data_IF_833331847846
#
_entry.id   IF_833331847846
#
_cell.length_a   1.000
_cell.length_b   1.000
_cell.length_c   1.000
_cell.angle_alpha   90.00
_cell.angle_beta   90.00
_cell.angle_gamma   90.00
#
_symmetry.space_group_name_H-M   'P 1'
#
loop_
_entity.id
_entity.type
_entity.pdbx_description
1 polymer ?
#
# COMPACT_ATOMS: atom_id res chain seq x y z
N UNK A 1 25.22 -15.29 5.54
CA UNK A 1 25.80 -15.43 7.16
C UNK A 1 25.08 -14.04 7.42
N UNK A 2 23.58 -13.94 8.38
CA UNK A 2 23.42 -12.86 9.00
C UNK A 2 24.05 -12.94 10.08
N UNK A 3 24.83 -11.53 10.27
CA UNK A 3 25.66 -11.59 11.86
C UNK A 3 23.88 -11.57 13.15
N UNK A 4 24.19 -13.10 13.75
CA UNK A 4 23.04 -12.95 15.24
C UNK A 4 22.69 -12.10 15.89
N UNK A 5 23.80 -11.24 15.88
CA UNK A 5 24.08 -10.34 17.34
C UNK A 5 22.98 -9.19 17.07
N UNK A 6 22.35 -8.67 15.60
CA UNK A 6 21.55 -7.64 15.55
C UNK A 6 20.43 -8.68 15.30
N UNK A 7 20.12 -9.80 15.32
CA UNK A 7 18.90 -10.26 15.31
C UNK A 7 18.56 -10.42 16.95
N UNK A 8 18.76 -11.04 17.66
CA UNK A 8 18.07 -10.97 18.83
C UNK A 8 17.60 -9.98 19.30
N UNK A 9 18.52 -8.90 19.01
CA UNK A 9 18.17 -7.51 19.80
C UNK A 9 16.90 -7.24 19.47
N UNK A 10 16.50 -7.26 17.64
CA UNK A 10 15.58 -6.76 17.59
C UNK A 10 14.32 -7.81 17.38
N UNK A 11 14.25 -9.10 17.86
CA UNK A 11 13.57 -9.98 17.90
C UNK A 11 12.82 -10.08 19.63
N UNK A 12 13.48 -9.48 20.20
CA UNK A 12 12.95 -9.36 21.85
C UNK A 12 12.69 -7.38 21.92
N UNK A 13 12.71 -7.30 21.10
CA UNK A 13 12.18 -5.51 21.28
C UNK A 13 10.64 -5.54 21.43
N UNK A 14 9.65 -4.57 21.68
CA UNK A 14 8.67 -4.09 22.09
C UNK A 14 7.85 -3.85 20.61
N UNK A 15 8.82 -3.40 19.99
CA UNK A 15 8.52 -2.99 18.29
C UNK A 15 8.26 -3.94 17.32
N UNK A 16 9.39 -4.98 17.15
CA UNK A 16 9.17 -6.06 16.25
C UNK A 16 8.54 -7.19 16.44
N UNK A 17 8.58 -7.67 17.85
CA UNK A 17 8.07 -9.56 18.30
C UNK A 17 6.69 -9.43 18.03
N UNK A 18 5.95 -8.21 18.38
CA UNK A 18 4.65 -7.91 17.90
C UNK A 18 4.15 -7.87 16.51
N UNK A 19 4.76 -7.19 15.76
CA UNK A 19 4.55 -6.81 14.10
C UNK A 19 4.78 -8.45 13.54
N UNK A 20 6.03 -9.42 14.22
CA UNK A 20 6.29 -10.54 13.63
C UNK A 20 5.26 -11.46 14.11
N UNK A 21 4.81 -11.61 14.85
CA UNK A 21 3.45 -12.15 15.69
C UNK A 21 2.01 -11.48 15.05
N UNK A 22 1.55 -10.48 14.11
CA UNK A 22 0.80 -10.35 13.40
C UNK A 22 1.03 -10.79 11.90
N UNK A 23 2.12 -10.56 11.91
CA UNK A 23 2.26 -11.01 10.52
C UNK A 23 2.03 -12.47 10.22
N UNK A 24 2.83 -12.72 11.00
CA UNK A 24 2.42 -14.96 10.98
C UNK A 24 0.89 -15.19 11.38
N UNK A 25 0.35 -14.72 11.94
CA UNK A 25 -0.90 -14.92 12.52
C UNK A 25 -2.05 -14.51 11.16
N UNK A 26 -1.87 -13.42 10.13
CA UNK A 26 -1.97 -13.32 8.90
C UNK A 26 -1.96 -14.42 7.90
N UNK A 27 -0.85 -14.74 8.20
CA UNK A 27 -0.03 -15.63 7.00
C UNK A 27 -0.62 -16.93 7.17
N UNK A 28 -0.72 -17.13 8.79
CA UNK A 28 -1.10 -18.69 8.90
C UNK A 28 -2.04 -19.03 10.07
N UNK A 29 -3.21 -18.46 9.42
CA UNK A 29 -4.46 -18.42 9.95
C UNK A 29 -5.12 -19.28 11.11
N UNK A 30 -4.82 -20.59 10.18
CA UNK A 30 -4.95 -22.41 11.16
C UNK A 30 -4.78 -22.15 12.51
N UNK A 31 -3.58 -21.48 13.14
CA UNK A 31 -3.19 -21.39 14.37
C UNK A 31 -3.77 -20.63 15.16
N UNK A 32 -3.71 -21.21 16.10
CA UNK A 32 -4.21 -20.52 17.66
C UNK A 32 -3.28 -19.20 17.77
N UNK A 33 -3.70 -17.88 17.31
CA UNK A 33 -2.94 -17.05 18.12
C UNK A 33 -3.66 -15.96 18.99
N UNK A 34 -4.80 -16.22 19.46
CA UNK A 34 -5.59 -15.17 19.64
C UNK A 34 -6.21 -16.15 21.10
N UNK A 35 -5.73 -17.19 21.80
CA UNK A 35 -6.46 -17.78 22.84
C UNK A 35 -5.74 -17.34 23.96
N UNK A 36 -6.13 -17.45 25.37
CA UNK A 36 -4.85 -17.39 26.42
C UNK A 36 -3.84 -18.78 26.47
N UNK A 37 -4.45 -20.16 26.09
CA UNK A 37 -3.12 -20.63 25.57
C UNK A 37 -2.43 -20.68 24.14
N UNK A 38 -2.22 -19.69 23.63
CA UNK A 38 -2.05 -19.54 22.09
C UNK A 38 -0.63 -19.69 22.91
N UNK A 39 0.24 -20.56 21.57
CA UNK A 39 1.49 -20.62 21.73
C UNK A 39 2.71 -19.59 21.82
N UNK A 40 2.15 -18.45 20.78
CA UNK A 40 2.75 -17.42 20.36
C UNK A 40 1.91 -16.05 20.39
N UNK A 41 2.25 -15.41 21.68
CA UNK A 41 2.09 -14.28 22.08
C UNK A 41 2.82 -12.84 21.24
N UNK A 42 2.24 -11.75 21.59
CA UNK A 42 2.92 -10.46 20.89
C UNK A 42 4.14 -10.40 21.42
N UNK A 43 4.75 -10.80 23.31
CA UNK A 43 5.61 -10.74 23.76
C UNK A 43 6.35 -11.70 23.88
N UNK A 44 5.67 -13.41 22.81
CA UNK A 44 6.98 -14.32 22.97
C UNK A 44 8.23 -13.99 22.29
N UNK A 45 9.36 -14.64 23.31
CA UNK A 45 10.52 -14.53 22.53
C UNK A 45 10.99 -15.87 21.86
N UNK A 46 10.30 -16.24 21.06
CA UNK A 46 10.48 -17.20 20.66
C UNK A 46 9.90 -17.75 19.17
N UNK A 47 9.20 -16.85 18.73
CA UNK A 47 8.24 -16.49 17.24
C UNK A 47 9.08 -17.27 16.14
N UNK A 48 8.93 -17.63 15.38
CA UNK A 48 9.98 -18.17 14.63
C UNK A 48 10.29 -17.09 13.20
N UNK A 49 11.52 -17.06 13.62
CA UNK A 49 12.49 -15.88 11.86
C UNK A 49 11.91 -16.03 11.06
N UNK A 50 11.28 -17.56 10.35
CA UNK A 50 10.75 -17.35 9.20
C UNK A 50 9.77 -18.85 8.78
N UNK A 51 8.52 -18.57 8.35
CA UNK A 51 7.24 -19.19 8.23
C UNK A 51 6.72 -19.47 7.14
N UNK A 52 7.05 -20.98 6.61
CA UNK A 52 5.75 -20.91 5.09
C UNK A 52 4.57 -20.49 4.99
N UNK A 53 4.02 -19.81 4.89
CA UNK A 53 2.66 -19.72 4.56
C UNK A 53 1.77 -20.37 4.40
N UNK A 54 0.84 -20.26 4.94
CA UNK A 54 -0.40 -21.54 4.53
C UNK A 54 -1.16 -21.48 3.16
N UNK A 55 -0.73 -20.09 2.59
CA UNK A 55 -1.06 -19.76 1.30
C UNK A 55 -0.23 -19.13 0.19
N UNK A 56 -0.08 -19.23 -1.00
CA UNK A 56 0.46 -17.80 -1.39
C UNK A 56 -0.07 -16.34 -1.43
N UNK A 57 1.31 -15.59 -1.01
CA UNK A 57 1.19 -14.07 -0.88
C UNK A 57 0.95 -13.52 -2.09
N UNK A 58 -0.18 -12.86 -1.52
CA UNK A 58 -0.57 -11.67 -3.03
C UNK A 58 0.28 -10.57 -2.44
N UNK A 59 -0.15 -9.15 -3.63
CA UNK A 59 -0.24 -8.54 -3.06
C UNK A 59 -0.79 -7.58 -2.38
N UNK A 60 -2.00 -8.09 -2.02
CA UNK A 60 -2.95 -7.46 -1.11
C UNK A 60 -2.84 -7.80 0.42
N UNK A 61 -2.28 -9.32 0.28
CA UNK A 61 -1.55 -9.48 1.92
C UNK A 61 -0.04 -8.62 1.94
N UNK A 62 0.49 -8.46 0.67
CA UNK A 62 1.57 -7.34 1.37
C UNK A 62 1.07 -5.79 1.98
N UNK A 63 0.41 -5.62 0.62
CA UNK A 63 -0.59 -4.05 0.96
C UNK A 63 -1.06 -3.84 2.30
N UNK A 64 -1.66 -5.16 2.97
CA UNK A 64 -2.42 -5.48 4.19
C UNK A 64 -1.39 -5.28 5.36
N UNK A 65 -0.45 -6.47 4.80
CA UNK A 65 0.77 -6.55 6.28
C UNK A 65 1.17 -5.10 6.36
N UNK A 66 1.89 -4.24 5.03
CA UNK A 66 2.59 -3.24 5.76
C UNK A 66 1.67 -2.08 5.77
N UNK A 67 0.11 -1.78 5.70
CA UNK A 67 -0.37 -1.17 6.04
C UNK A 67 -0.92 -1.56 8.03
N UNK A 68 -0.84 -2.60 8.23
CA UNK A 68 -1.39 -3.07 9.30
C UNK A 68 -1.43 -2.40 10.85
N UNK A 69 -1.95 -2.09 11.66
CA UNK A 69 -2.53 -1.53 12.93
C UNK A 69 -2.84 -2.15 14.33
N UNK A 70 -3.05 -3.82 13.35
CA UNK A 70 -3.18 -5.24 14.82
C UNK A 70 -4.62 -4.81 14.63
N UNK A 71 -5.57 -4.58 13.36
CA UNK A 71 -6.63 -4.69 12.98
C UNK A 71 -7.08 -6.43 13.50
N UNK A 72 -8.23 -6.38 14.26
CA UNK A 72 -9.25 -7.33 14.86
C UNK A 72 -8.81 -7.91 15.74
N UNK A 73 -7.83 -6.93 16.85
CA UNK A 73 -6.87 -7.34 18.25
C UNK A 73 -7.48 -6.53 19.37
N UNK A 74 -6.69 -6.65 20.60
CA UNK A 74 -7.03 -5.94 21.33
C UNK A 74 -5.78 -4.87 21.75
N UNK A 75 -4.97 -4.64 20.56
CA UNK A 75 -3.71 -4.11 20.29
C UNK A 75 -3.80 -2.63 19.04
N UNK A 76 -5.52 -3.05 18.63
CA UNK A 76 -5.28 -1.78 17.04
C UNK A 76 -5.96 -0.73 18.25
N UNK A 77 -4.86 0.16 17.37
CA UNK A 77 -4.99 2.14 18.24
C UNK A 77 -6.46 2.34 17.50
N UNK A 78 -7.14 2.06 16.79
CA UNK A 78 -8.09 2.08 15.69
C UNK A 78 -9.50 1.56 16.18
N UNK A 79 -8.96 0.19 16.81
CA UNK A 79 -10.06 -0.51 17.46
C UNK A 79 -11.10 -0.04 18.77
N UNK A 80 -12.05 -0.82 18.81
CA UNK A 80 -13.00 -1.36 19.71
C UNK A 80 -12.68 -2.35 20.80
N UNK A 81 -12.16 -3.07 20.60
CA UNK A 81 -11.40 -4.41 21.01
C UNK A 81 -10.69 -3.98 22.39
N UNK A 82 -10.22 -4.41 23.44
CA UNK A 82 -9.68 -4.10 24.27
C UNK A 82 -9.69 -2.79 25.38
N UNK A 83 -9.01 -2.52 26.37
CA UNK A 83 -8.61 -1.57 26.88
C UNK A 83 -7.97 -0.28 26.25
N UNK A 84 -8.20 1.31 26.70
CA UNK A 84 -7.13 1.87 25.92
C UNK A 84 -5.69 1.65 26.05
N UNK A 85 -5.40 1.17 27.27
CA UNK A 85 -3.67 0.58 27.38
C UNK A 85 -3.28 -0.50 26.32
N UNK A 86 -4.06 -1.56 26.46
CA UNK A 86 -3.81 -2.01 25.01
C UNK A 86 -3.71 -1.92 24.20
N UNK A 87 -4.85 -1.44 23.64
CA UNK A 87 -4.59 -0.40 21.83
C UNK A 87 -3.44 0.67 21.89
N UNK A 88 -2.92 0.86 22.73
CA UNK A 88 -1.51 1.56 22.97
C UNK A 88 -0.19 0.97 23.13
N UNK A 89 -0.63 -0.28 23.38
CA UNK A 89 1.00 -1.00 24.20
C UNK A 89 1.88 -1.11 23.09
N UNK A 90 1.45 -1.42 21.74
CA UNK A 90 2.25 -1.68 20.89
C UNK A 90 2.60 -0.92 19.31
N UNK A 91 3.62 -0.61 18.84
CA UNK A 91 3.48 0.10 17.48
C UNK A 91 3.24 -0.31 16.25
N UNK A 92 2.33 -0.24 15.63
CA UNK A 92 1.42 -0.72 14.49
C UNK A 92 3.14 -0.96 13.43
N UNK A 93 2.69 -1.64 12.45
CA UNK A 93 3.06 -1.96 11.31
C UNK A 93 3.34 -1.29 10.07
N UNK A 94 1.39 -0.28 9.76
CA UNK A 94 1.12 0.94 9.49
C UNK A 94 1.18 1.95 10.37
N UNK A 95 2.91 3.04 10.35
CA UNK A 95 2.29 4.05 11.51
C UNK A 95 2.38 5.06 10.21
N UNK A 96 2.49 6.27 11.16
CA UNK A 96 1.82 7.86 10.42
C UNK A 96 3.72 7.96 10.10
N UNK A 97 4.62 7.61 10.68
CA UNK A 97 5.84 7.59 9.77
C UNK A 97 6.37 6.68 8.33
N UNK A 98 6.18 5.95 8.03
CA UNK A 98 6.10 5.43 6.59
C UNK A 98 5.78 6.49 5.88
N UNK A 99 7.07 6.70 5.13
CA UNK A 99 6.78 7.54 3.48
C UNK A 99 6.38 6.85 2.50
N UNK A 100 6.85 5.90 2.53
CA UNK A 100 6.48 5.16 1.26
C UNK A 100 6.28 3.81 1.12
N UNK A 101 5.93 2.54 0.47
CA UNK A 101 6.04 1.48 0.64
C UNK A 101 6.14 0.81 -0.77
N UNK A 102 7.19 -0.13 -1.18
CA UNK A 102 6.94 -0.72 -2.86
C UNK A 102 7.35 -2.15 -2.43
N UNK A 103 6.31 -2.86 -3.04
CA UNK A 103 6.47 -4.00 -3.42
C UNK A 103 6.85 -4.74 -4.96
N UNK A 104 8.24 -4.87 -5.28
CA UNK A 104 8.61 -5.20 -6.48
C UNK A 104 8.09 -7.11 -6.77
N UNK A 105 6.88 -6.80 -7.95
CA UNK A 105 6.88 -7.74 -8.36
C UNK A 105 7.52 -8.30 -9.95
N UNK A 106 8.06 -9.79 -10.15
CA UNK A 106 8.37 -9.91 -11.10
C UNK A 106 7.88 -10.90 -11.78
N UNK A 107 7.21 -11.53 -12.68
CA UNK A 107 6.05 -11.93 -13.12
C UNK A 107 6.71 -13.09 -14.55
N UNK A 108 7.49 -14.46 -14.36
CA UNK A 108 8.17 -15.25 -15.12
C UNK A 108 7.34 -15.63 -16.12
N UNK A 109 5.77 -15.37 -16.27
CA UNK A 109 5.08 -15.76 -17.02
C UNK A 109 5.11 -14.77 -18.24
N UNK A 110 5.41 -13.10 -17.83
CA UNK A 110 5.34 -12.51 -19.00
C UNK A 110 6.73 -12.16 -19.87
N UNK A 111 5.78 -11.39 -21.48
CA UNK A 111 7.68 -11.06 -21.69
C UNK A 111 8.57 -9.76 -20.78
N UNK A 112 9.90 -10.47 -21.15
CA UNK A 112 11.00 -9.46 -20.59
C UNK A 112 10.52 -8.26 -20.57
N UNK A 113 10.40 -7.18 -21.28
CA UNK A 113 9.95 -5.60 -21.54
C UNK A 113 8.98 -5.26 -20.11
N UNK A 114 7.89 -6.42 -20.04
CA UNK A 114 6.69 -5.47 -19.28
C UNK A 114 6.80 -7.20 -18.01
N UNK A 115 7.98 -7.61 -17.88
CA UNK A 115 7.89 -8.48 -16.32
C UNK A 115 7.57 -8.17 -15.07
N UNK A 116 8.16 -6.94 -15.26
CA UNK A 116 8.42 -6.44 -13.36
C UNK A 116 7.56 -5.09 -13.51
N UNK A 117 7.07 -4.97 -12.12
CA UNK A 117 5.89 -4.15 -11.89
C UNK A 117 6.52 -3.53 -10.26
N UNK A 118 6.41 -2.42 -9.47
CA UNK A 118 6.19 -2.12 -8.64
C UNK A 118 5.34 -1.57 -8.16
N UNK A 119 4.32 -2.12 -6.92
CA UNK A 119 3.16 -1.91 -6.49
C UNK A 119 3.94 -0.89 -5.00
N UNK A 120 3.31 0.66 -5.36
CA UNK A 120 3.88 1.58 -4.82
C UNK A 120 2.99 2.20 -4.09
N UNK A 121 3.34 2.48 -2.86
CA UNK A 121 1.80 3.41 -2.03
C UNK A 121 3.42 4.75 -1.24
N UNK A 122 2.42 5.91 -1.51
CA UNK A 122 3.22 6.91 -1.04
C UNK A 122 2.50 7.36 0.51
N UNK A 123 2.93 8.44 1.47
CA UNK A 123 2.19 8.30 2.99
C UNK A 123 2.02 7.56 3.81
N UNK A 124 1.37 7.31 5.10
CA UNK A 124 1.29 6.52 6.11
C UNK A 124 0.20 5.52 5.42
N UNK A 125 0.67 3.92 5.81
CA UNK A 125 0.11 3.37 4.96
C UNK A 125 -1.39 2.65 5.09
N UNK A 126 -2.20 2.93 6.14
CA UNK A 126 -3.34 2.57 6.83
C UNK A 126 -4.33 3.77 5.81
N UNK A 127 -3.77 4.80 5.16
CA UNK A 127 -4.70 5.88 4.44
C UNK A 127 -4.68 6.14 3.35
N UNK A 128 -3.64 4.99 2.22
CA UNK A 128 -3.35 4.76 1.36
C UNK A 128 -3.55 3.78 0.47
N UNK A 129 -3.08 3.46 -0.64
CA UNK A 129 -3.30 2.26 -1.63
C UNK A 129 -1.96 2.32 -2.21
N UNK A 130 -1.54 0.86 -2.47
CA UNK A 130 -0.49 0.14 -3.17
C UNK A 130 -1.25 0.14 -4.73
N UNK A 131 -0.53 0.42 -5.83
CA UNK A 131 -0.60 0.61 -6.78
C UNK A 131 0.26 0.37 -7.56
N UNK A 132 -0.10 -0.16 -9.13
CA UNK A 132 1.24 -0.72 -10.12
C UNK A 132 1.28 0.24 -10.80
N UNK A 133 2.99 0.12 -11.13
CA UNK A 133 3.61 0.80 -12.56
C UNK A 133 4.75 0.21 -12.94
N UNK A 134 4.85 0.26 -14.14
CA UNK A 134 6.32 -0.84 -14.64
C UNK A 134 7.07 -0.28 -14.64
N UNK A 135 7.88 -1.01 -14.30
CA UNK A 135 9.63 -0.73 -14.05
C UNK A 135 10.56 -0.45 -15.45
N UNK A 136 10.24 -1.11 -16.32
CA UNK A 136 10.95 -1.00 -18.16
C UNK A 136 10.22 0.62 -18.29
N UNK A 137 10.53 1.73 -17.80
CA UNK A 137 10.25 3.04 -18.69
C UNK A 137 11.63 4.05 -18.61
N UNK A 138 11.27 5.27 -19.09
CA UNK A 138 12.78 6.08 -18.63
C UNK A 138 12.19 7.07 -18.00
N UNK A 139 11.09 7.17 -17.64
CA UNK A 139 10.68 8.27 -16.56
C UNK A 139 9.67 7.69 -15.54
N UNK A 140 9.49 8.71 -14.01
CA UNK A 140 8.24 8.37 -13.54
C UNK A 140 7.16 9.65 -13.53
N UNK A 141 6.16 9.31 -13.38
CA UNK A 141 5.17 10.81 -14.22
C UNK A 141 5.45 11.61 -12.36
N UNK A 142 5.25 12.62 -13.11
CA UNK A 142 5.56 14.19 -12.53
C UNK A 142 4.72 13.81 -11.13
N UNK A 143 3.50 13.73 -11.38
CA UNK A 143 2.77 13.10 -9.50
C UNK A 143 3.40 12.28 -9.08
N UNK A 144 3.92 11.63 -8.87
CA UNK A 144 4.79 10.60 -8.27
C UNK A 144 6.35 10.94 -7.80
N UNK A 145 7.12 11.52 -8.84
CA UNK A 145 8.35 12.47 -8.76
C UNK A 145 8.56 13.44 -8.25
N UNK A 146 7.96 14.73 -8.68
CA UNK A 146 8.06 15.84 -8.13
C UNK A 146 7.73 15.96 -6.47
N UNK A 147 8.54 15.54 -5.97
CA UNK A 147 7.64 15.69 -4.19
C UNK A 147 9.10 16.97 -3.86
N UNK A 148 8.54 18.16 -3.00
CA UNK A 148 9.64 18.78 -2.78
C UNK A 148 9.01 19.26 -0.93
N UNK A 149 9.69 19.40 -0.28
CA UNK A 149 9.47 20.09 1.28
C UNK A 149 8.20 20.83 1.72
N UNK A 150 7.77 21.90 -0.06
CA UNK A 150 6.81 22.68 0.35
C UNK A 150 5.82 21.80 0.08
N UNK A 151 4.40 21.98 1.50
CA UNK A 151 3.57 21.09 1.14
C UNK A 151 2.86 21.65 -0.17
N UNK A 152 2.30 20.39 -0.51
CA UNK A 152 0.66 21.13 -2.49
C UNK A 152 1.00 19.64 -2.49
N UNK A 153 -0.58 19.78 -3.08
CA UNK A 153 -1.70 18.76 -3.61
C UNK A 153 -1.24 18.29 -5.24
N UNK A 154 -0.25 18.83 -5.70
CA UNK A 154 0.44 18.98 -7.02
C UNK A 154 1.16 17.39 -7.33
N UNK A 155 1.94 16.96 -5.64
CA UNK A 155 2.47 15.30 -6.16
C UNK A 155 1.25 14.52 -4.55
N UNK A 156 1.48 13.28 -5.15
CA UNK A 156 0.71 11.81 -4.52
C UNK A 156 1.47 11.83 -3.22
N UNK A 157 2.34 12.09 -2.48
CA UNK A 157 3.14 12.03 -1.43
C UNK A 157 2.35 13.20 -0.05
N UNK A 158 2.23 14.60 -0.58
CA UNK A 158 1.54 15.31 0.52
C UNK A 158 -0.02 15.10 0.26
N UNK A 159 -0.76 15.02 -0.75
CA UNK A 159 -1.80 14.81 -0.86
C UNK A 159 -2.23 13.27 0.20
N UNK A 160 -1.37 12.00 -0.39
CA UNK A 160 -1.84 11.46 1.22
C UNK A 160 -1.56 11.65 2.00
N UNK A 161 -0.23 12.56 2.63
CA UNK A 161 -0.32 12.65 4.02
C UNK A 161 -1.07 14.00 5.02
N UNK A 162 -1.89 14.83 3.79
CA UNK A 162 -3.14 15.50 4.11
C UNK A 162 -4.21 14.21 4.51
N UNK A 163 -4.68 14.00 3.44
CA UNK A 163 -5.66 12.58 3.75
C UNK A 163 -5.10 12.02 5.53
N UNK A 164 -4.37 11.48 5.54
CA UNK A 164 -3.46 10.67 6.33
C UNK A 164 -3.81 11.63 8.09
N UNK A 165 -3.30 13.07 8.00
CA UNK A 165 -3.03 13.41 9.07
C UNK A 165 -4.48 14.75 9.42
N UNK A 166 -5.78 14.33 8.68
CA UNK A 166 -7.02 14.76 8.70
C UNK A 166 -7.76 13.53 9.19
N UNK A 167 -7.54 11.99 8.86
CA UNK A 167 -8.07 10.67 9.39
C UNK A 167 -7.71 10.35 9.93
N UNK A 168 -6.63 10.24 10.29
CA UNK A 168 -5.78 9.77 12.12
C UNK A 168 -6.56 10.19 13.36
N UNK A 169 -7.52 11.54 13.11
CA UNK A 169 -7.96 12.04 13.84
C UNK A 169 -9.19 11.22 14.07
N UNK A 170 -9.70 11.37 13.40
CA UNK A 170 -11.22 10.66 12.97
C UNK A 170 -11.49 9.28 11.83
N UNK A 171 -10.87 8.89 12.34
CA UNK A 171 -10.90 7.04 11.13
C UNK A 171 -11.67 6.92 11.47
N UNK A 172 -12.75 6.41 12.50
CA UNK A 172 -13.89 5.90 12.62
C UNK A 172 -15.21 6.35 11.52
N UNK A 173 -14.38 7.91 11.13
CA UNK A 173 -15.70 8.49 10.15
C UNK A 173 -15.30 8.51 9.04
N UNK A 174 -13.67 8.42 8.38
CA UNK A 174 -13.00 8.28 7.29
C UNK A 174 -12.98 6.98 6.92
N UNK A 175 -12.71 6.39 7.56
CA UNK A 175 -12.01 4.96 6.95
C UNK A 175 -12.81 3.82 5.83
N UNK A 176 -13.97 3.86 5.76
CA UNK A 176 -14.94 3.70 4.99
C UNK A 176 -14.71 3.87 3.32
N UNK A 177 -14.46 5.20 3.39
CA UNK A 177 -14.13 6.06 2.23
C UNK A 177 -12.33 6.33 1.74
N UNK A 178 -11.61 6.05 2.77
CA UNK A 178 -10.33 5.88 2.48
C UNK A 178 -10.19 4.06 1.89
N UNK A 179 -10.73 2.84 2.83
CA UNK A 179 -10.86 1.80 2.00
C UNK A 179 -11.03 1.43 0.16
N UNK A 180 -12.36 2.50 0.57
CA UNK A 180 -13.11 2.12 -0.94
C UNK A 180 -12.42 3.04 -1.79
N UNK A 181 -11.41 3.59 -1.44
CA UNK A 181 -11.12 4.65 -2.78
C UNK A 181 -9.10 3.43 -3.03
N UNK A 182 -8.57 3.08 -1.94
CA UNK A 182 -7.54 2.13 -1.95
C UNK A 182 -7.98 0.70 -2.80
N UNK A 183 -9.35 0.46 -2.37
CA UNK A 183 -9.97 -1.08 -3.57
C UNK A 183 -10.20 -0.39 -4.98
N UNK A 184 -10.69 0.69 -4.99
CA UNK A 184 -10.68 0.91 -6.15
C UNK A 184 -9.85 1.33 -6.80
N UNK A 185 -8.39 1.21 -6.52
CA UNK A 185 -7.27 2.46 -7.22
C UNK A 185 -6.10 0.80 -7.47
N UNK A 186 -6.88 -0.49 -6.38
CA UNK A 186 -5.92 -1.22 -6.81
C UNK A 186 -6.72 -1.85 -7.86
N UNK A 187 -7.65 -2.01 -7.97
CA UNK A 187 -8.94 -2.92 -8.84
C UNK A 187 -8.13 -1.90 -10.38
N UNK A 188 -8.68 -0.68 -10.42
CA UNK A 188 -8.56 -0.14 -11.70
C UNK A 188 -6.84 -0.16 -12.07
N UNK A 189 -5.72 -0.50 -11.03
CA UNK A 189 -4.26 -0.81 -11.42
C UNK A 189 -4.61 -2.61 -12.06
N UNK A 190 -4.92 -3.39 -11.08
CA UNK A 190 -4.99 -4.50 -12.14
C UNK A 190 -5.83 -4.71 -13.43
N UNK A 191 -6.52 -3.75 -13.55
CA UNK A 191 -7.31 -3.76 -14.99
C UNK A 191 -6.40 -3.18 -15.98
N UNK A 192 -5.78 -2.28 -15.59
CA UNK A 192 -4.74 -1.29 -16.28
C UNK A 192 -3.77 -2.56 -16.60
N UNK A 193 -3.39 -3.07 -16.02
CA UNK A 193 -1.92 -3.85 -16.03
C UNK A 193 -2.64 -5.14 -17.09
N UNK A 194 -3.41 -5.89 -17.19
CA UNK A 194 -3.58 -6.76 -18.23
C UNK A 194 -4.33 -6.27 -19.33
N UNK A 195 -4.98 -5.31 -19.06
CA UNK A 195 -5.25 -4.32 -20.42
C UNK A 195 -3.83 -4.31 -21.10
N UNK A 196 -2.85 -3.50 -20.68
CA UNK A 196 -1.30 -3.09 -21.23
C UNK A 196 -0.84 -4.58 -21.57
N UNK A 197 -0.39 -5.68 -20.71
CA UNK A 197 -0.05 -7.09 -21.20
C UNK A 197 -0.87 -7.58 -22.47
N UNK A 198 -2.29 -7.49 -22.61
CA UNK A 198 -3.18 -7.81 -23.40
C UNK A 198 -2.78 -6.94 -24.68
N UNK A 199 -2.39 -6.04 -24.76
CA UNK A 199 -2.46 -4.95 -26.21
C UNK A 199 -0.71 -5.54 -26.35
N UNK A 200 0.35 -5.33 -25.71
CA UNK A 200 1.63 -5.91 -25.66
C UNK A 200 1.76 -7.01 -26.31
N UNK A 201 1.05 -8.18 -25.89
CA UNK A 201 1.21 -9.61 -26.34
C UNK A 201 0.67 -9.66 -27.86
N UNK A 202 -0.32 -8.78 -28.05
CA UNK A 202 -0.99 -8.64 -29.61
C UNK A 202 0.29 -8.35 -30.48
N UNK A 203 0.57 -7.13 -30.28
CA UNK A 203 1.82 -6.97 -31.12
C UNK A 203 2.72 -8.02 -31.67
N UNK A 204 3.23 -8.85 -30.37
CA UNK A 204 4.16 -10.04 -30.80
C UNK A 204 3.70 -11.00 -31.73
N UNK A 205 2.63 -11.02 -31.54
CA UNK A 205 2.09 -12.25 -33.06
C UNK A 205 1.88 -11.54 -34.56
N UNK A 206 1.33 -10.13 -34.21
CA UNK A 206 1.88 -9.50 -35.55
C UNK A 206 2.57 -9.43 -36.32
N UNK A 207 4.09 -9.52 -35.44
CA UNK A 207 5.35 -9.58 -35.49
C UNK A 207 6.17 -11.21 -36.32
N UNK A 208 5.61 -12.15 -36.05
CA UNK A 208 5.65 -13.55 -36.18
C UNK A 208 4.95 -14.00 -37.29
N UNK A 209 3.91 -13.85 -37.46
CA UNK A 209 3.47 -13.92 -38.62
C UNK A 209 3.95 -12.92 -40.05
N UNK A 210 4.39 -11.85 -39.94
CA UNK A 210 5.46 -11.21 -40.89
C UNK A 210 6.51 -11.77 -42.06
N UNK A 211 7.00 -13.34 -41.35
CA UNK A 211 7.75 -13.35 -41.87
C UNK A 211 8.19 -13.44 -43.22
N UNK A 212 7.80 -13.10 -44.18
CA UNK A 212 7.61 -13.32 -45.52
C UNK A 212 7.85 -11.51 -46.37
N UNK A 213 8.48 -11.00 -46.58
CA UNK A 213 8.85 -9.62 -47.82
C UNK A 213 9.48 -8.78 -46.90
N UNK A 214 10.78 -8.03 -47.74
CA UNK A 214 11.11 -7.09 -47.44
C UNK A 214 10.54 -6.26 -48.06
N UNK A 215 9.93 -4.97 -47.28
CA UNK A 215 9.46 -3.68 -47.71
C UNK A 215 8.22 -3.23 -46.71
N UNK A 216 8.56 -3.12 -45.36
CA UNK A 216 7.27 -2.29 -44.48
C UNK A 216 8.32 -1.71 -43.33
N UNK A 217 9.38 -0.84 -43.31
CA UNK A 217 9.86 0.21 -42.62
C UNK A 217 8.92 1.05 -42.51
N UNK A 218 7.86 1.33 -42.22
CA UNK A 218 7.15 2.98 -41.58
C UNK A 218 5.50 2.34 -41.05
N UNK A 219 5.37 1.18 -40.35
CA UNK A 219 3.94 1.48 -39.30
C UNK A 219 4.97 0.57 -37.70
N UNK A 220 6.11 1.53 -37.61
CA UNK A 220 6.93 1.39 -36.08
C UNK A 220 5.90 2.09 -35.17
N UNK A 221 4.87 1.20 -34.49
CA UNK A 221 4.35 1.37 -33.19
C UNK A 221 5.01 1.95 -32.56
N UNK A 222 3.91 3.23 -31.58
CA UNK A 222 4.80 3.63 -30.36
C UNK A 222 6.09 2.02 -30.11
N UNK A 223 7.16 2.48 -29.32
CA UNK A 223 8.14 1.43 -28.51
C UNK A 223 7.69 0.64 -27.23
N UNK A 224 7.31 -0.23 -27.10
CA UNK A 224 6.83 -0.46 -26.01
C UNK A 224 6.93 -0.01 -24.67
N UNK A 225 8.22 0.52 -24.42
CA UNK A 225 8.79 1.27 -23.41
C UNK A 225 7.46 2.66 -23.26
N UNK A 226 7.38 3.38 -24.73
CA UNK A 226 6.33 4.16 -24.49
C UNK A 226 4.94 3.90 -24.08
N UNK A 227 4.83 2.75 -24.04
CA UNK A 227 3.29 2.50 -24.14
C UNK A 227 3.59 1.91 -22.48
N UNK A 228 4.40 1.27 -21.80
CA UNK A 228 4.55 1.30 -20.24
C UNK A 228 4.30 2.61 -19.63
N UNK A 229 4.79 3.43 -20.00
CA UNK A 229 5.21 4.84 -19.44
C UNK A 229 3.93 5.40 -20.06
N UNK A 230 2.96 5.31 -20.95
CA UNK A 230 1.76 5.76 -21.01
C UNK A 230 0.51 5.07 -19.94
N UNK A 231 1.04 3.96 -19.76
CA UNK A 231 0.56 3.28 -18.89
C UNK A 231 0.81 3.84 -16.99
N UNK A 232 1.45 3.58 -16.99
CA UNK A 232 2.37 4.60 -16.00
C UNK A 232 1.43 6.00 -15.89
N UNK A 233 1.45 6.59 -16.87
CA UNK A 233 0.77 8.22 -16.40
C UNK A 233 -0.74 7.94 -16.76
N UNK A 234 -0.94 7.35 -17.06
CA UNK A 234 -2.82 6.79 -17.35
C UNK A 234 -2.91 6.53 -15.45
N UNK A 235 -2.12 5.50 -14.96
CA UNK A 235 -2.12 5.33 -13.65
C UNK A 235 -1.75 6.22 -12.44
N UNK A 236 -1.18 7.51 -12.69
CA UNK A 236 -0.67 8.49 -11.68
C UNK A 236 -1.50 9.68 -12.20
N UNK A 237 -2.51 9.58 -13.35
CA UNK A 237 -3.61 10.77 -13.14
C UNK A 237 -4.89 9.78 -13.18
N UNK A 238 -5.21 8.65 -12.52
CA UNK A 238 -6.03 7.95 -12.41
C UNK A 238 -6.10 8.27 -10.76
N UNK A 239 -4.52 8.66 -9.92
CA UNK A 239 -4.48 8.84 -8.45
C UNK A 239 -4.82 10.11 -8.25
N UNK A 240 -4.17 10.48 -9.42
CA UNK A 240 -4.26 12.54 -9.14
C UNK A 240 -5.86 12.68 -8.91
N UNK A 241 -6.96 12.36 -10.04
CA UNK A 241 -8.13 12.47 -9.90
C UNK A 241 -8.96 11.97 -8.29
N UNK A 242 -8.77 10.84 -8.31
CA UNK A 242 -9.25 10.18 -7.15
C UNK A 242 -8.69 10.50 -5.75
N UNK A 243 -7.71 10.78 -5.48
CA UNK A 243 -6.66 10.90 -4.22
C UNK A 243 -7.14 12.59 -4.09
N UNK A 244 -7.27 13.47 -5.18
CA UNK A 244 -7.81 14.71 -4.71
C UNK A 244 -9.25 14.72 -4.37
N UNK A 245 -10.28 14.15 -4.58
CA UNK A 245 -11.54 13.69 -4.23
C UNK A 245 -11.84 13.08 -2.93
N UNK A 246 -10.84 12.06 -2.60
CA UNK A 246 -10.45 11.65 -1.41
C UNK A 246 -9.98 12.61 -0.29
N UNK A 247 -9.32 13.42 -0.68
CA UNK A 247 -9.10 14.67 0.17
C UNK A 247 -9.73 15.76 0.44
N UNK A 248 -10.79 16.01 -0.63
CA UNK A 248 -12.23 16.69 -0.23
C UNK A 248 -13.30 16.03 0.57
N UNK A 249 -13.65 15.02 0.52
CA UNK A 249 -14.31 14.43 1.32
C UNK A 249 -13.69 14.04 2.64
N UNK A 250 -12.71 13.31 3.08
CA UNK A 250 -11.80 13.64 4.16
C UNK A 250 -12.24 14.79 5.04
N UNK A 251 -11.50 16.10 4.30
CA UNK A 251 -11.49 17.60 5.06
C UNK A 251 -12.60 17.86 5.08
N UNK A 252 -13.96 17.55 4.44
CA UNK A 252 -15.44 17.75 4.75
C UNK A 252 -15.42 16.84 5.95
N UNK A 253 -15.33 15.61 6.31
CA UNK A 253 -15.60 15.32 7.22
C UNK A 253 -14.63 15.86 8.31
N UNK A 254 -13.42 16.20 8.14
CA UNK A 254 -12.60 16.57 9.49
C UNK A 254 -13.20 17.32 10.11
N UNK A 255 -13.59 19.01 9.02
CA UNK A 255 -14.09 19.76 9.32
C UNK A 255 -15.33 19.93 9.82
N UNK A 256 -16.60 19.12 9.91
CA UNK A 256 -17.67 18.98 10.32
C UNK A 256 -17.51 18.45 12.38
N UNK A 257 -16.38 17.67 12.03
CA UNK A 257 -15.97 17.00 13.67
C UNK A 257 -14.86 18.09 14.11
N UNK A 258 -14.83 19.38 14.01
CA UNK A 258 -14.06 19.88 14.65
C UNK A 258 -14.63 20.63 15.84
N UNK A 259 -13.89 20.46 17.15
CA UNK A 259 -14.27 21.12 18.02
C UNK A 259 -13.24 22.16 18.74
N UNK A 260 -14.09 23.04 19.39
CA UNK A 260 -13.84 24.07 20.10
C UNK A 260 -12.78 23.34 21.05
N UNK A 261 -11.57 23.73 21.23
CA UNK A 261 -10.57 23.74 22.70
C UNK A 261 -10.63 24.23 23.86
N UNK A 262 -11.96 25.15 23.47
CA UNK A 262 -12.03 26.76 25.00
C UNK A 262 -12.92 25.63 25.90
N UNK A 263 -12.51 25.35 27.16
CA UNK A 263 -13.25 25.19 28.14
C UNK A 263 -14.69 26.10 28.46
N UNK A 264 -14.66 27.20 27.98
CA UNK A 264 -15.31 28.07 28.48
C UNK A 264 -17.01 28.18 27.23
N UNK A 265 -16.58 27.67 25.77
CA UNK A 265 -17.49 27.49 25.10
C UNK A 265 -18.68 26.49 25.48
N UNK A 266 -18.25 25.44 26.11
CA UNK A 266 -18.86 24.46 26.80
C UNK A 266 -19.93 24.79 27.73
N UNK A 267 -19.72 25.95 28.48
CA UNK A 267 -20.57 26.35 29.27
C UNK A 267 -22.01 27.43 28.70
N UNK A 268 -21.75 27.77 27.71
CA UNK A 268 -22.30 28.60 26.81
C UNK A 268 -24.15 27.79 25.95
N UNK A 269 -23.30 26.43 26.02
CA UNK A 269 -24.77 25.50 25.63
C UNK A 269 -25.24 24.90 26.60
#
# INVERSE_FOLDING_TARGET
SCSLVGSEMCIRDSYNTPRAWYMQRHLNPSEDWDSPSARYTPDSDDIPWCRVPESAITIEDVDFLMSAHFEGTPYDPYGTLGTPESRHRYRPIGINRTGHMVAMQIRPYAPEANRSIMWISYGSGPFTAATPFYANVDDTPAYLRDTTPEVSTDNLYWTNRLIAALADAHFYETSNAIEAFAEAARTYGHRLVERTDAALRNIGKDSDDSAVGDSVAETAGEPIAGRLQAANDEMAEYLRTHATKLLNDVLHTSSNLMRNGFAMSDRWN
#
